data_IF_790561615104
#
_entry.id   IF_790561615104
#
_cell.length_a   1.000
_cell.length_b   1.000
_cell.length_c   1.000
_cell.angle_alpha   90.00
_cell.angle_beta   90.00
_cell.angle_gamma   90.00
#
_symmetry.space_group_name_H-M   'P 1'
#
loop_
_entity.id
_entity.type
_entity.pdbx_description
1 polymer ?
#
# COMPACT_ATOMS: atom_id res chain seq x y z
N UNK A 1 -17.36 -27.03 -16.65
CA UNK A 1 -18.67 -26.85 -15.27
C UNK A 1 -18.07 -26.29 -14.43
N UNK A 2 -17.72 -25.27 -14.36
CA UNK A 2 -17.36 -24.43 -12.82
C UNK A 2 -17.89 -24.21 -11.67
N UNK A 3 -17.23 -25.67 -11.03
CA UNK A 3 -17.94 -25.49 -9.63
C UNK A 3 -18.25 -24.20 -8.62
N UNK A 4 -19.49 -24.65 -8.68
CA UNK A 4 -19.77 -23.90 -7.14
C UNK A 4 -18.98 -23.34 -6.19
N UNK A 5 -18.80 -21.58 -6.36
CA UNK A 5 -18.33 -21.39 -5.15
C UNK A 5 -19.01 -21.76 -3.66
N UNK A 6 -18.37 -22.12 -2.66
CA UNK A 6 -19.01 -23.09 -1.48
C UNK A 6 -18.62 -21.50 -0.84
N UNK A 7 -19.60 -20.60 -0.09
CA UNK A 7 -19.22 -19.36 1.09
C UNK A 7 -19.18 -20.52 2.00
N UNK A 8 -17.92 -20.91 2.14
CA UNK A 8 -17.01 -21.05 3.63
C UNK A 8 -16.94 -19.85 4.34
N UNK A 9 -17.73 -19.62 5.32
CA UNK A 9 -17.12 -18.59 6.41
C UNK A 9 -16.18 -19.04 7.39
N UNK A 10 -14.69 -18.97 6.86
CA UNK A 10 -13.55 -19.44 7.51
C UNK A 10 -13.74 -18.10 8.21
N UNK A 11 -13.92 -18.33 9.61
CA UNK A 11 -13.09 -17.71 10.62
C UNK A 11 -11.87 -18.01 10.53
N UNK A 12 -10.84 -16.63 10.55
CA UNK A 12 -9.62 -17.66 10.32
C UNK A 12 -8.55 -17.87 11.24
N UNK A 13 -8.86 -19.05 11.22
CA UNK A 13 -7.98 -19.78 12.12
C UNK A 13 -6.89 -20.41 12.08
N UNK A 14 -6.32 -19.21 10.88
CA UNK A 14 -4.36 -19.41 10.65
C UNK A 14 -3.65 -19.20 11.39
N UNK A 15 -4.31 -18.69 12.84
CA UNK A 15 -2.91 -18.61 14.30
C UNK A 15 -2.38 -16.97 14.02
N UNK A 16 -3.31 -15.94 13.16
CA UNK A 16 -2.64 -15.09 13.26
C UNK A 16 -2.88 -13.95 14.48
N UNK A 17 -1.87 -13.16 15.05
CA UNK A 17 -2.60 -12.61 16.20
C UNK A 17 -4.04 -11.72 16.42
N UNK A 18 -4.27 -11.43 17.52
CA UNK A 18 -5.30 -10.23 17.57
C UNK A 18 -5.24 -9.39 17.10
N UNK A 19 -6.02 -8.30 16.41
CA UNK A 19 -5.42 -7.20 15.68
C UNK A 19 -5.68 -5.80 17.33
N UNK A 20 -4.46 -5.22 17.71
CA UNK A 20 -5.06 -4.18 18.84
C UNK A 20 -4.84 -3.06 17.99
N UNK A 21 -6.14 -2.49 17.82
CA UNK A 21 -6.74 -1.16 17.57
C UNK A 21 -5.91 -0.11 18.58
N UNK A 22 -4.40 -0.08 18.54
CA UNK A 22 -3.55 1.33 19.17
C UNK A 22 -2.81 1.85 18.28
N UNK A 23 -2.38 3.02 18.18
CA UNK A 23 -2.17 4.03 17.13
C UNK A 23 -3.07 5.52 17.04
N UNK A 24 -2.11 6.25 16.03
CA UNK A 24 -2.96 7.34 16.02
C UNK A 24 -4.30 6.99 14.69
N UNK A 25 -4.55 8.14 15.12
CA UNK A 25 -6.22 8.57 13.88
C UNK A 25 -6.36 9.75 13.61
N UNK A 26 -7.07 9.81 11.84
CA UNK A 26 -7.62 11.53 11.60
C UNK A 26 -8.66 11.76 11.92
N UNK A 27 -9.03 13.14 12.02
CA UNK A 27 -10.71 13.18 11.76
C UNK A 27 -11.11 12.65 10.65
N UNK A 28 -12.49 12.54 11.05
CA UNK A 28 -13.45 12.33 10.08
C UNK A 28 -13.65 12.88 8.80
N UNK A 29 -13.67 14.67 9.12
CA UNK A 29 -13.51 15.87 8.36
C UNK A 29 -12.64 16.90 8.85
N UNK A 30 -12.38 17.91 7.44
CA UNK A 30 -11.73 18.60 7.52
C UNK A 30 -12.51 19.66 7.20
N UNK A 31 -11.86 21.00 7.75
CA UNK A 31 -12.64 22.41 7.25
C UNK A 31 -12.42 22.99 6.18
N UNK A 32 -13.74 23.11 4.83
CA UNK A 32 -12.87 23.28 3.96
C UNK A 32 -13.04 21.95 2.95
N UNK A 33 -13.25 20.78 3.60
CA UNK A 33 -12.97 19.49 2.68
C UNK A 33 -14.59 18.68 2.53
N UNK A 34 -14.64 17.93 1.79
CA UNK A 34 -15.59 17.06 1.65
C UNK A 34 -14.41 15.47 1.20
N UNK A 35 -15.47 14.55 2.50
CA UNK A 35 -15.24 13.22 1.89
C UNK A 35 -16.01 12.82 1.03
N UNK A 36 -15.38 12.44 0.16
CA UNK A 36 -15.73 11.94 -1.63
C UNK A 36 -15.72 10.42 -1.50
N UNK A 37 -14.77 10.09 -0.69
CA UNK A 37 -14.85 8.55 -0.45
C UNK A 37 -13.92 7.83 0.20
N UNK A 38 -14.63 7.01 1.22
CA UNK A 38 -14.04 6.16 2.25
C UNK A 38 -14.30 4.69 2.30
N UNK A 39 -12.96 4.13 2.38
CA UNK A 39 -13.24 2.28 2.81
C UNK A 39 -12.49 1.89 3.83
N UNK A 40 -13.67 1.94 4.35
CA UNK A 40 -13.28 1.35 5.67
C UNK A 40 -13.19 -0.22 6.45
N UNK A 41 -13.17 -0.93 5.49
CA UNK A 41 -13.11 -2.87 5.51
C UNK A 41 -13.84 -2.70 6.31
N UNK A 42 -14.85 -2.40 6.67
CA UNK A 42 -16.12 -2.92 7.58
C UNK A 42 -16.68 -4.32 7.14
N UNK A 43 -16.45 -4.56 6.01
CA UNK A 43 -17.74 -5.91 5.34
C UNK A 43 -16.98 -7.30 5.71
N UNK A 44 -17.46 -8.02 5.02
CA UNK A 44 -17.14 -10.05 5.30
C UNK A 44 -16.08 -10.17 4.55
N UNK A 45 -16.49 -9.66 2.84
CA UNK A 45 -15.01 -9.38 1.78
C UNK A 45 -14.48 -8.30 1.13
N UNK A 46 -13.87 -8.20 0.59
CA UNK A 46 -13.55 -7.06 0.03
C UNK A 46 -14.47 -6.69 -1.43
N UNK A 47 -14.88 -5.85 -1.06
CA UNK A 47 -15.43 -4.86 -2.34
C UNK A 47 -15.26 -4.71 -3.68
N UNK A 48 -15.48 -6.10 -4.50
CA UNK A 48 -15.14 -5.97 -5.69
C UNK A 48 -15.66 -4.65 -6.77
N UNK A 49 -16.25 -3.54 -5.97
CA UNK A 49 -17.23 -2.75 -7.04
C UNK A 49 -15.88 -1.94 -7.14
N UNK A 50 -15.00 -1.55 -6.08
CA UNK A 50 -14.35 -0.84 -5.72
C UNK A 50 -12.58 -1.11 -5.70
N UNK A 51 -12.77 -2.55 -5.91
CA UNK A 51 -11.32 -3.12 -5.73
C UNK A 51 -11.24 -4.56 -6.73
N UNK A 52 -9.91 -4.63 -7.18
CA UNK A 52 -9.58 -5.88 -8.12
C UNK A 52 -8.43 -6.48 -6.95
N UNK A 53 -8.41 -7.79 -7.36
CA UNK A 53 -6.94 -8.75 -6.71
C UNK A 53 -6.28 -8.65 -8.37
N UNK A 54 -4.88 -8.65 -8.02
CA UNK A 54 -4.04 -8.75 -8.83
C UNK A 54 -3.22 -10.23 -8.57
N UNK A 55 -3.04 -10.71 -9.16
CA UNK A 55 -2.18 -12.38 -9.87
C UNK A 55 -1.17 -12.42 -10.32
N UNK A 56 0.17 -13.22 -10.20
CA UNK A 56 1.47 -13.66 -10.62
C UNK A 56 2.49 -13.31 -10.29
N UNK A 57 3.44 -14.26 -10.96
CA UNK A 57 4.69 -14.09 -10.50
C UNK A 57 6.00 -13.40 -11.35
N UNK A 58 5.63 -12.56 -12.23
CA UNK A 58 6.16 -12.21 -13.07
C UNK A 58 7.66 -11.03 -12.53
N UNK A 59 7.79 -10.70 -11.32
CA UNK A 59 9.11 -9.91 -10.18
C UNK A 59 8.55 -8.77 -10.54
N UNK A 60 7.60 -8.21 -10.91
CA UNK A 60 6.34 -6.89 -11.31
C UNK A 60 7.79 -5.78 -11.15
N UNK A 61 8.62 -5.79 -12.34
CA UNK A 61 9.38 -4.99 -12.82
C UNK A 61 10.36 -4.67 -11.53
N UNK A 62 10.33 -5.83 -10.06
CA UNK A 62 11.43 -5.46 -9.09
C UNK A 62 12.32 -6.44 -8.61
N UNK A 63 12.30 -7.43 -9.74
CA UNK A 63 12.24 -9.09 -9.22
C UNK A 63 12.36 -9.38 -7.99
N UNK A 64 11.51 -8.89 -7.86
CA UNK A 64 10.32 -9.75 -6.48
C UNK A 64 9.73 -10.92 -7.03
N UNK A 65 9.74 -11.96 -5.75
CA UNK A 65 10.10 -13.07 -5.66
C UNK A 65 8.68 -13.96 -4.72
N UNK A 66 7.72 -13.01 -4.60
CA UNK A 66 6.18 -13.72 -4.37
C UNK A 66 5.14 -14.00 -5.38
N UNK A 67 4.56 -14.99 -4.99
CA UNK A 67 3.08 -15.04 -6.07
C UNK A 67 2.49 -14.10 -5.79
N UNK A 68 1.99 -13.25 -6.21
CA UNK A 68 0.34 -12.63 -5.66
C UNK A 68 -0.52 -13.41 -5.85
N UNK A 69 -1.75 -13.45 -5.09
CA UNK A 69 -3.05 -14.52 -5.31
C UNK A 69 -3.80 -13.40 -5.10
N UNK A 70 -4.73 -13.81 -5.85
CA UNK A 70 -5.99 -13.25 -6.47
C UNK A 70 -6.72 -13.99 -4.84
N UNK A 71 -8.20 -13.20 -4.57
CA UNK A 71 -9.17 -13.98 -3.23
C UNK A 71 -8.88 -13.61 -2.41
N UNK A 72 -9.44 -13.94 -0.89
CA UNK A 72 -9.23 -13.61 0.53
C UNK A 72 -8.02 -14.90 1.12
N UNK A 73 -6.84 -15.33 0.28
CA UNK A 73 -6.08 -16.36 0.60
C UNK A 73 -4.79 -15.63 1.56
N UNK A 74 -4.59 -14.52 0.77
CA UNK A 74 -3.57 -13.39 1.18
C UNK A 74 -4.21 -11.92 1.77
N UNK A 75 -5.09 -11.78 1.28
CA UNK A 75 -5.61 -10.42 1.10
C UNK A 75 -7.15 -10.66 1.47
N UNK A 76 -7.57 -10.78 2.98
CA UNK A 76 -8.89 -10.66 3.63
C UNK A 76 -9.13 -9.59 4.57
N UNK A 77 -10.37 -9.61 4.85
CA UNK A 77 -10.97 -8.89 5.69
C UNK A 77 -11.12 -9.41 6.99
N UNK A 78 -10.91 -8.89 8.36
CA UNK A 78 -10.52 -9.66 9.51
C UNK A 78 -10.94 -7.93 10.56
N UNK A 79 -12.29 -8.63 11.18
CA UNK A 79 -12.73 -7.58 12.57
C UNK A 79 -12.92 -5.86 12.13
N UNK A 80 -12.88 -5.53 11.03
CA UNK A 80 -13.04 -4.17 10.19
C UNK A 80 -11.41 -3.73 9.77
N UNK A 81 -10.95 -4.54 9.62
CA UNK A 81 -9.50 -4.42 8.77
C UNK A 81 -9.55 -5.32 7.52
N UNK A 82 -8.35 -4.46 6.49
CA UNK A 82 -7.98 -5.41 5.38
C UNK A 82 -6.57 -6.01 6.12
N UNK A 83 -6.89 -6.59 6.18
CA UNK A 83 -5.35 -8.14 6.69
C UNK A 83 -4.60 -8.45 5.09
N UNK A 84 -3.56 -7.73 4.73
CA UNK A 84 -2.74 -8.22 3.43
C UNK A 84 -1.52 -9.29 4.12
N UNK A 85 -1.50 -10.62 3.84
CA UNK A 85 -0.51 -11.64 4.22
C UNK A 85 0.47 -11.82 3.42
N UNK A 86 1.87 -12.18 3.71
CA UNK A 86 3.06 -12.29 3.05
C UNK A 86 3.42 -13.71 3.76
N UNK A 87 3.83 -14.95 3.31
CA UNK A 87 3.60 -16.19 3.57
C UNK A 87 4.27 -16.66 2.84
N UNK A 88 5.64 -17.50 3.35
CA UNK A 88 6.66 -18.85 3.18
C UNK A 88 6.07 -19.91 2.67
N UNK A 89 5.34 -20.12 1.77
CA UNK A 89 4.48 -21.29 0.94
C UNK A 89 4.81 -21.27 -0.88
N UNK A 90 4.82 -22.52 -1.12
CA UNK A 90 5.53 -22.69 -2.61
C UNK A 90 4.16 -22.74 -3.28
N UNK A 91 4.03 -21.63 -3.97
CA UNK A 91 3.01 -21.58 -4.83
C UNK A 91 3.30 -21.19 -6.09
N UNK A 92 3.44 -22.38 -7.22
CA UNK A 92 3.30 -22.32 -9.00
C UNK A 92 4.67 -21.88 -9.13
N UNK A 93 5.75 -22.56 -8.45
CA UNK A 93 7.11 -21.98 -8.95
C UNK A 93 7.49 -20.88 -7.88
N UNK A 94 6.85 -19.85 -7.02
CA UNK A 94 7.37 -18.98 -6.36
C UNK A 94 7.45 -19.38 -4.54
N UNK A 95 8.47 -18.95 -4.37
CA UNK A 95 8.83 -19.35 -2.78
C UNK A 95 7.91 -18.86 -1.54
N UNK A 96 7.30 -18.03 -1.99
CA UNK A 96 6.77 -16.91 -1.01
C UNK A 96 5.14 -16.52 -1.90
N UNK A 97 4.03 -16.27 -1.22
CA UNK A 97 2.95 -15.46 -1.64
C UNK A 97 2.71 -14.61 -1.11
N UNK A 98 1.61 -13.53 -1.30
CA UNK A 98 0.98 -12.34 -0.92
C UNK A 98 0.06 -11.76 -1.99
N UNK A 99 -0.48 -10.79 -1.22
CA UNK A 99 -1.65 -10.03 -1.71
C UNK A 99 -1.04 -8.65 -2.52
N UNK A 100 -1.63 -8.41 -3.60
CA UNK A 100 -1.38 -7.44 -4.85
C UNK A 100 -3.19 -6.59 -4.63
N UNK A 101 -3.81 -5.35 -4.81
CA UNK A 101 -5.01 -5.09 -4.80
C UNK A 101 -5.13 -3.95 -5.32
N UNK A 102 -5.68 -3.19 -6.22
CA UNK A 102 -5.98 -2.13 -6.86
C UNK A 102 -7.23 -1.48 -6.64
N UNK A 103 -7.44 -0.16 -6.73
CA UNK A 103 -9.05 0.72 -7.50
C UNK A 103 -8.82 0.75 -8.97
N UNK A 104 -7.58 0.56 -9.65
CA UNK A 104 -7.97 0.53 -11.51
C UNK A 104 -9.10 0.16 -11.86
N UNK A 105 -9.72 1.06 -12.89
CA UNK A 105 -10.67 0.84 -13.61
C UNK A 105 -11.77 1.30 -12.91
N UNK A 106 -11.68 1.32 -11.49
CA UNK A 106 -12.99 1.77 -10.49
C UNK A 106 -12.99 3.02 -9.78
N UNK A 107 -11.66 3.16 -9.04
CA UNK A 107 -12.05 4.28 -8.21
C UNK A 107 -10.42 5.38 -8.37
N UNK A 108 -11.08 6.65 -8.80
CA UNK A 108 -9.49 7.38 -9.01
C UNK A 108 -9.83 8.33 -8.64
N UNK A 109 -8.34 9.42 -8.50
CA UNK A 109 -8.75 10.70 -7.57
C UNK A 109 -7.91 11.74 -8.25
N UNK A 110 -8.10 13.28 -8.05
CA UNK A 110 -7.50 13.77 -8.76
C UNK A 110 -7.49 14.88 -7.28
N UNK A 111 -6.14 15.04 -6.65
CA UNK A 111 -6.30 16.41 -5.93
C UNK A 111 -7.12 15.95 -4.78
N UNK A 112 -6.40 16.63 -3.27
CA UNK A 112 -7.28 16.77 -1.87
C UNK A 112 -6.19 15.92 -0.78
N UNK A 113 -6.93 15.77 -0.06
CA UNK A 113 -5.93 14.90 1.29
C UNK A 113 -6.80 13.37 0.81
N UNK A 114 -5.89 12.95 1.12
CA UNK A 114 -5.81 11.25 1.48
C UNK A 114 -5.49 10.89 2.57
N UNK A 115 -6.00 10.23 3.62
CA UNK A 115 -5.58 9.19 4.82
C UNK A 115 -5.45 7.88 4.48
N UNK A 116 -4.31 7.14 4.94
CA UNK A 116 -4.33 5.78 4.85
C UNK A 116 -4.49 5.44 6.65
N UNK A 117 -4.63 4.71 7.20
CA UNK A 117 -4.43 4.02 8.82
C UNK A 117 -3.87 2.53 7.85
N UNK A 118 -2.70 2.11 9.22
CA UNK A 118 -2.42 0.98 8.64
C UNK A 118 -1.17 0.78 9.69
N UNK A 119 -1.16 -0.38 9.76
CA UNK A 119 0.15 -0.96 10.58
C UNK A 119 0.89 -2.00 9.51
N UNK A 120 1.98 -1.86 9.57
CA UNK A 120 2.78 -2.19 8.32
C UNK A 120 3.19 -3.36 8.78
N UNK A 121 4.08 -4.47 8.35
CA UNK A 121 4.91 -5.58 8.55
C UNK A 121 6.45 -4.87 8.53
N UNK A 122 7.06 -5.61 9.22
CA UNK A 122 8.53 -5.71 9.51
C UNK A 122 9.67 -6.88 8.95
N UNK A 123 10.82 -6.64 8.73
CA UNK A 123 12.33 -7.84 8.57
C UNK A 123 12.09 -7.47 7.26
N UNK A 124 14.05 -7.64 7.20
CA UNK A 124 14.70 -7.80 6.26
C UNK A 124 13.96 -8.59 4.55
N UNK A 125 13.38 -8.18 3.33
CA UNK A 125 13.24 -8.33 2.36
C UNK A 125 11.84 -8.56 2.20
N UNK A 126 11.28 -7.61 3.31
CA UNK A 126 9.56 -7.29 3.36
C UNK A 126 10.05 -5.65 3.01
N UNK A 127 8.78 -5.95 1.60
CA UNK A 127 8.26 -4.65 1.36
C UNK A 127 6.89 -4.42 1.30
N UNK A 128 6.36 -4.18 2.38
CA UNK A 128 4.94 -3.12 2.16
C UNK A 128 4.71 -2.03 2.03
N UNK A 129 3.86 -1.67 1.03
CA UNK A 129 3.95 -0.15 -0.33
C UNK A 129 2.17 -0.26 -0.27
N UNK A 130 1.68 1.62 -0.09
CA UNK A 130 0.65 1.89 0.04
C UNK A 130 1.21 3.05 -1.10
N UNK A 131 -0.05 3.25 -2.16
CA UNK A 131 0.85 3.92 -3.71
C UNK A 131 -0.24 4.15 -4.45
N UNK A 132 0.23 5.00 -5.30
CA UNK A 132 -1.49 5.02 -6.09
C UNK A 132 -0.40 5.25 -7.73
N UNK A 133 -1.09 4.85 -8.78
CA UNK A 133 -0.85 5.13 -10.25
C UNK A 133 -1.20 5.68 -10.97
N UNK A 134 -0.89 6.46 -12.24
CA UNK A 134 -1.83 6.86 -12.81
C UNK A 134 -2.70 6.59 -13.31
N UNK A 135 -3.88 6.87 -14.01
CA UNK A 135 -4.96 6.23 -13.88
C UNK A 135 -5.01 6.28 -15.72
N UNK A 136 -4.37 7.27 -16.18
CA UNK A 136 -3.92 6.64 -17.69
C UNK A 136 -2.64 6.01 -18.10
N UNK A 137 -2.00 4.93 -16.88
CA UNK A 137 -1.55 3.88 -16.81
C UNK A 137 -1.11 3.09 -18.34
N UNK A 138 -2.73 2.52 -18.40
CA UNK A 138 -2.39 1.39 -19.67
C UNK A 138 -2.45 1.97 -20.92
N UNK A 139 -2.38 3.31 -20.93
CA UNK A 139 -1.93 4.31 -22.27
C UNK A 139 -0.44 4.86 -22.67
N UNK A 140 -0.10 5.45 -20.97
CA UNK A 140 1.33 6.17 -21.00
C UNK A 140 2.13 5.29 -20.96
N UNK A 141 1.85 3.88 -19.90
CA UNK A 141 2.66 3.44 -19.29
C UNK A 141 3.84 3.78 -18.14
N UNK A 142 4.15 3.34 -17.22
CA UNK A 142 5.33 3.66 -16.70
C UNK A 142 6.86 4.11 -17.17
N UNK A 143 7.31 5.07 -16.70
CA UNK A 143 6.85 6.04 -15.31
C UNK A 143 6.28 7.30 -15.92
N UNK A 144 5.85 7.45 -17.69
CA UNK A 144 4.71 8.48 -18.09
C UNK A 144 3.87 9.00 -17.32
N UNK A 145 3.03 8.18 -16.73
CA UNK A 145 1.59 7.89 -15.94
C UNK A 145 1.72 8.84 -14.73
N UNK A 146 2.57 8.51 -13.94
CA UNK A 146 3.33 9.20 -12.90
C UNK A 146 2.77 8.01 -11.87
N UNK A 147 3.32 8.13 -10.60
CA UNK A 147 3.37 7.03 -9.29
C UNK A 147 3.68 8.05 -7.90
N UNK A 148 2.72 8.15 -7.27
CA UNK A 148 2.95 8.83 -6.09
C UNK A 148 2.40 7.14 -4.90
N UNK A 149 3.53 7.60 -4.16
CA UNK A 149 3.66 6.51 -2.85
C UNK A 149 3.79 7.09 -1.54
N UNK A 150 2.60 7.03 -0.98
CA UNK A 150 2.03 7.29 0.13
C UNK A 150 2.98 6.72 1.10
N UNK A 151 2.98 5.58 1.03
CA UNK A 151 4.14 4.89 2.10
C UNK A 151 4.99 3.73 1.76
N UNK A 152 5.85 3.77 1.31
CA UNK A 152 7.01 2.07 1.76
C UNK A 152 7.84 2.08 2.67
N UNK A 153 7.56 1.13 3.12
CA UNK A 153 9.10 0.78 3.89
C UNK A 153 9.96 -0.92 3.49
N UNK A 154 11.20 -0.46 3.76
CA UNK A 154 11.93 -1.78 3.26
C UNK A 154 12.65 -2.15 4.91
N UNK A 155 12.11 -3.39 4.96
CA UNK A 155 12.14 -4.26 6.58
C UNK A 155 13.64 -4.41 6.69
N UNK A 156 13.63 -4.47 7.51
CA UNK A 156 15.22 -5.07 7.83
C UNK A 156 15.81 -4.57 9.24
N UNK A 157 17.12 -4.69 10.05
CA UNK A 157 17.41 -4.57 11.04
C UNK A 157 17.36 -2.73 11.82
N UNK A 158 16.70 -2.41 12.50
CA UNK A 158 17.25 -1.65 13.31
C UNK A 158 16.68 0.28 12.97
N UNK A 159 17.16 0.41 12.00
CA UNK A 159 16.92 1.48 10.88
C UNK A 159 15.43 1.39 10.16
N UNK A 160 15.89 0.64 9.17
CA UNK A 160 14.89 -0.01 8.38
C UNK A 160 13.20 -0.09 8.42
N UNK A 161 13.36 -0.78 9.89
CA UNK A 161 11.58 -1.08 10.23
C UNK A 161 11.23 0.20 11.32
N UNK A 162 11.54 1.05 11.22
CA UNK A 162 11.84 2.60 12.02
C UNK A 162 11.57 3.66 10.54
N UNK A 163 11.89 3.28 9.54
CA UNK A 163 11.66 4.34 8.49
C UNK A 163 10.54 4.12 7.08
N UNK A 164 10.26 4.86 6.60
CA UNK A 164 9.22 5.22 5.33
C UNK A 164 9.58 5.85 4.89
N UNK A 165 9.02 5.67 3.49
CA UNK A 165 9.65 6.95 2.25
C UNK A 165 8.01 7.01 1.95
N UNK A 166 8.52 8.61 1.50
CA UNK A 166 7.07 9.44 0.29
C UNK A 166 7.71 9.56 -0.52
N UNK A 167 7.49 8.95 -2.11
CA UNK A 167 7.75 9.41 -3.28
C UNK A 167 7.10 9.66 -4.64
N UNK A 168 7.43 10.64 -5.46
CA UNK A 168 6.72 11.04 -6.62
C UNK A 168 7.64 10.06 -7.78
N UNK A 169 7.13 9.60 -8.55
CA UNK A 169 8.11 9.16 -9.52
C UNK A 169 7.40 9.91 -11.00
N UNK A 170 8.03 9.90 -11.86
CA UNK A 170 7.62 10.48 -12.95
C UNK A 170 8.82 10.49 -14.39
N UNK A 171 8.36 10.51 -15.64
CA UNK A 171 8.97 11.08 -16.70
C UNK A 171 9.40 11.70 -16.80
N UNK A 172 10.83 12.67 -17.00
CA UNK A 172 11.74 13.33 -17.50
C UNK A 172 12.39 13.23 -18.56
N UNK A 173 11.90 14.02 -18.99
CA UNK A 173 11.95 13.59 -21.34
C UNK A 173 12.36 12.39 -21.32
N UNK A 174 11.37 11.27 -21.12
CA UNK A 174 11.75 9.76 -21.23
C UNK A 174 12.59 9.28 -20.74
N UNK A 175 12.79 9.53 -19.44
CA UNK A 175 13.85 9.17 -18.13
C UNK A 175 13.02 8.85 -16.99
N UNK A 176 13.35 7.74 -16.00
CA UNK A 176 12.78 7.54 -15.12
C UNK A 176 13.91 8.95 -14.20
N UNK A 177 12.27 9.66 -13.48
CA UNK A 177 13.19 10.39 -12.54
C UNK A 177 11.96 10.29 -11.17
N UNK A 178 12.51 10.86 -10.17
CA UNK A 178 11.76 10.45 -8.79
C UNK A 178 12.31 11.86 -7.81
N UNK A 179 11.82 11.82 -6.79
CA UNK A 179 11.76 12.81 -5.88
C UNK A 179 11.47 11.82 -4.27
N UNK A 180 11.98 11.59 -3.74
CA UNK A 180 11.48 11.07 -2.25
C UNK A 180 12.19 11.61 -0.96
N UNK A 181 11.58 11.11 0.39
CA UNK A 181 11.71 11.94 1.62
C UNK A 181 11.36 11.10 2.59
N UNK A 182 12.07 10.60 3.75
CA UNK A 182 11.60 9.98 4.33
C UNK A 182 11.33 10.34 6.12
N UNK A 183 10.18 9.60 7.39
CA UNK A 183 10.01 9.66 8.38
C UNK A 183 10.77 8.59 8.84
N UNK A 184 11.66 8.83 10.16
CA UNK A 184 12.33 7.97 10.88
C UNK A 184 11.25 7.80 12.50
N UNK A 185 10.97 6.58 12.73
CA UNK A 185 10.51 7.04 14.30
C UNK A 185 12.05 6.95 15.60
N UNK A 186 11.31 7.86 15.83
CA UNK A 186 12.83 7.39 17.46
C UNK A 186 12.98 6.48 18.23
N UNK A 187 11.73 6.02 18.28
CA UNK A 187 11.84 4.66 18.61
C UNK A 187 11.03 3.40 18.87
N UNK A 188 10.80 2.31 18.79
CA UNK A 188 10.14 1.50 18.43
C UNK A 188 9.99 1.13 16.53
N UNK A 189 8.84 0.70 16.01
CA UNK A 189 8.95 0.10 14.21
C UNK A 189 7.42 0.44 14.36
N UNK A 190 7.43 0.42 12.88
CA UNK A 190 6.43 0.93 12.31
C UNK A 190 5.53 -0.43 12.41
N UNK A 191 5.48 -1.22 12.79
CA UNK A 191 4.79 -2.69 13.26
C UNK A 191 4.41 -2.95 14.77
N UNK A 192 4.62 -1.83 15.36
CA UNK A 192 3.86 -1.72 16.57
C UNK A 192 2.63 -1.43 17.28
N UNK A 193 2.29 -0.30 16.10
CA UNK A 193 1.04 0.46 16.28
C UNK A 193 0.42 0.98 15.16
N UNK A 194 -0.63 1.40 14.64
CA UNK A 194 -1.20 1.59 14.03
C UNK A 194 -0.59 3.51 13.07
N UNK A 195 -0.32 3.78 12.60
CA UNK A 195 -0.09 4.73 11.90
C UNK A 195 -0.63 5.86 10.91
N UNK A 196 -1.30 6.98 10.32
CA UNK A 196 -1.85 7.52 9.47
C UNK A 196 -1.29 7.74 8.43
N UNK A 197 -0.69 7.17 7.21
CA UNK A 197 0.36 7.86 6.16
C UNK A 197 -0.87 9.23 5.64
N UNK A 198 -0.54 10.20 5.09
CA UNK A 198 -1.37 10.79 4.51
C UNK A 198 -0.38 12.03 2.91
N UNK A 199 -1.31 12.07 2.29
CA UNK A 199 -1.00 13.16 1.07
C UNK A 199 -2.10 14.16 1.27
N UNK A 200 -1.60 15.48 0.89
CA UNK A 200 -2.14 16.66 0.58
C UNK A 200 -1.74 17.32 -0.53
N UNK A 201 -2.43 17.20 -1.42
CA UNK A 201 -1.97 17.29 -2.98
C UNK A 201 -2.54 17.96 -3.71
N UNK A 202 -2.20 19.10 -4.26
CA UNK A 202 -3.26 20.22 -5.43
C UNK A 202 -2.28 20.22 -6.85
N UNK A 203 -2.71 21.29 -7.44
CA UNK A 203 -1.95 21.81 -8.58
C UNK A 203 -0.38 22.30 -8.45
N UNK A 204 0.36 22.38 -7.48
CA UNK A 204 1.61 23.20 -6.63
C UNK A 204 2.10 22.11 -6.81
N UNK A 205 1.80 21.11 -5.56
CA UNK A 205 2.46 20.57 -4.43
C UNK A 205 2.03 19.06 -4.51
N UNK A 206 2.75 17.76 -3.90
CA UNK A 206 2.50 17.13 -3.26
C UNK A 206 3.25 17.01 -1.57
N UNK A 207 2.60 16.94 -0.67
CA UNK A 207 3.30 16.92 0.58
C UNK A 207 2.94 15.95 1.48
N UNK A 208 3.85 15.09 1.61
CA UNK A 208 3.81 13.79 2.66
C UNK A 208 3.71 14.66 4.34
N UNK A 209 2.95 13.07 5.28
CA UNK A 209 2.57 13.36 6.03
C UNK A 209 2.90 11.97 6.63
N UNK A 210 3.43 11.32 7.61
CA UNK A 210 3.07 10.54 9.04
C UNK A 210 2.43 10.95 10.75
N UNK A 211 1.40 10.52 10.68
CA UNK A 211 0.54 11.40 12.05
C UNK A 211 0.62 12.88 11.83
N UNK A 212 0.38 13.15 10.93
CA UNK A 212 -0.16 15.08 10.54
C UNK A 212 1.13 15.40 10.60
N UNK A 213 2.43 14.53 10.53
CA UNK A 213 3.67 15.59 10.92
C UNK A 213 4.17 15.35 9.24
N UNK A 214 4.27 16.75 9.00
CA UNK A 214 4.49 16.61 7.16
C UNK A 214 6.74 16.23 6.94
N UNK A 215 6.68 15.77 6.56
CA UNK A 215 8.06 15.08 6.19
C UNK A 215 8.65 15.56 5.29
N UNK A 216 7.75 15.47 4.07
CA UNK A 216 8.09 15.72 2.62
C UNK A 216 7.38 16.47 1.63
N UNK A 217 8.00 17.20 0.81
CA UNK A 217 6.91 18.11 -0.20
C UNK A 217 8.15 18.26 -1.95
N UNK A 218 6.72 17.49 -3.17
CA UNK A 218 7.34 17.39 -4.32
C UNK A 218 6.99 19.31 -4.61
N UNK A 219 7.40 19.86 -5.02
CA UNK A 219 6.91 20.88 -6.21
C UNK A 219 6.51 20.33 -7.57
N UNK A 220 5.52 19.87 -7.97
CA UNK A 220 4.55 19.42 -9.03
C UNK A 220 4.09 20.36 -10.04
N UNK A 221 4.15 21.88 -9.72
CA UNK A 221 3.91 22.49 -10.84
C UNK A 221 4.10 22.41 -12.34
N UNK A 222 5.50 21.92 -12.56
CA UNK A 222 5.60 21.36 -13.93
C UNK A 222 5.61 20.03 -14.77
N UNK A 223 5.10 19.46 -14.02
CA UNK A 223 4.90 17.92 -13.38
C UNK A 223 3.48 17.54 -14.05
N UNK A 224 3.34 17.46 -15.68
CA UNK A 224 1.97 17.18 -15.99
C UNK A 224 1.32 15.86 -15.84
N UNK A 225 2.54 14.67 -15.57
CA UNK A 225 1.74 13.30 -14.64
C UNK A 225 1.29 13.31 -13.44
N UNK A 226 1.62 14.39 -12.61
CA UNK A 226 0.89 14.55 -11.46
C UNK A 226 -0.52 15.40 -11.63
N UNK A 227 -0.69 15.63 -12.57
CA UNK A 227 -2.53 16.27 -13.02
C UNK A 227 -3.19 15.61 -13.55
N UNK A 228 -3.32 13.81 -13.05
CA UNK A 228 -4.33 13.23 -13.74
C UNK A 228 -4.55 12.83 -12.55
N UNK A 229 -5.76 11.95 -12.76
CA UNK A 229 -6.01 11.01 -11.41
C UNK A 229 -5.57 9.73 -11.63
N UNK A 230 -5.47 9.05 -10.53
CA UNK A 230 -4.23 7.77 -9.51
C UNK A 230 -5.30 7.50 -9.16
N UNK A 231 -5.69 5.72 -9.13
CA UNK A 231 -6.09 4.75 -8.38
C UNK A 231 -4.53 4.30 -7.45
N UNK A 232 -5.62 3.66 -6.41
CA UNK A 232 -4.70 2.97 -5.02
C UNK A 232 -4.20 1.61 -5.39
N UNK A 233 -3.07 1.14 -4.96
CA UNK A 233 -2.48 -0.35 -4.91
C UNK A 233 -2.01 -0.37 -3.65
N UNK A 234 -2.15 -1.28 -2.88
CA UNK A 234 -1.98 -2.02 -1.37
C UNK A 234 -1.30 -3.26 -1.88
N UNK A 235 0.32 -3.37 -1.63
CA UNK A 235 0.51 -4.69 -0.97
C UNK A 235 1.42 -5.01 -0.29
N UNK A 236 2.01 -6.00 0.05
CA UNK A 236 3.46 -6.84 0.00
C UNK A 236 3.95 -7.25 -0.78
N UNK A 237 5.30 -6.86 -1.18
CA UNK A 237 6.56 -7.45 -1.57
C UNK A 237 7.30 -8.30 -0.83
N UNK A 238 7.84 -9.53 -1.50
CA UNK A 238 9.29 -10.55 -0.59
C UNK A 238 10.00 -10.48 -1.63
N UNK A 239 11.31 -9.82 -1.24
CA UNK A 239 12.84 -9.92 -1.55
C UNK A 239 12.44 -8.52 -3.19
N UNK A 240 13.40 -8.86 -3.81
CA UNK A 240 13.49 -7.67 -4.92
C UNK A 240 14.78 -6.74 -5.03
N UNK A 241 14.79 -5.91 -5.75
CA UNK A 241 15.80 -5.31 -6.05
C UNK A 241 16.11 -4.54 -5.02
N UNK A 242 15.36 -3.70 -4.04
CA UNK A 242 15.05 -2.62 -3.15
C UNK A 242 15.47 -3.13 -1.54
N UNK A 243 14.62 -3.59 -1.26
CA UNK A 243 14.43 -4.40 0.25
C UNK A 243 15.68 -5.64 0.22
N UNK A 244 16.06 -5.93 -0.78
CA UNK A 244 16.97 -7.13 -1.18
C UNK A 244 16.32 -8.81 -0.80
N UNK A 245 17.40 -9.87 -0.57
CA UNK A 245 16.59 -10.81 0.16
C UNK A 245 16.10 -10.77 1.73
N UNK A 246 15.24 -12.01 1.60
CA UNK A 246 14.42 -12.37 3.12
C UNK A 246 15.97 -12.66 3.92
N UNK A 247 15.77 -11.78 5.17
CA UNK A 247 17.17 -12.11 6.10
C UNK A 247 16.30 -13.24 7.08
N UNK A 248 17.43 -13.95 7.74
CA UNK A 248 17.54 -15.07 9.02
C UNK A 248 16.12 -14.97 9.70
N UNK A 249 16.65 -13.82 10.06
CA UNK A 249 15.80 -12.57 11.33
C UNK A 249 14.22 -12.58 10.79
N UNK A 250 14.08 -12.59 9.63
CA UNK A 250 12.11 -12.76 9.15
C UNK A 250 11.82 -13.73 9.49
N UNK A 251 10.62 -13.10 10.17
CA UNK A 251 9.96 -14.70 10.35
C UNK A 251 8.33 -14.47 9.64
N UNK A 252 7.66 -15.54 8.95
CA UNK A 252 6.84 -15.62 8.47
C UNK A 252 5.48 -16.22 9.12
N UNK A 253 4.14 -15.67 9.05
CA UNK A 253 3.74 -14.98 8.48
C UNK A 253 3.98 -13.23 8.45
N UNK A 254 4.17 -12.66 7.12
CA UNK A 254 3.82 -10.89 7.69
C UNK A 254 2.82 -10.66 7.28
N UNK A 255 2.27 -9.83 8.29
CA UNK A 255 0.86 -8.74 8.17
C UNK A 255 1.25 -7.33 8.02
N UNK A 256 0.35 -6.68 6.47
CA UNK A 256 -0.55 -5.41 6.35
C UNK A 256 -1.41 -5.83 7.28
N UNK A 257 -1.83 -4.47 8.17
CA UNK A 257 -3.11 -3.91 8.38
C UNK A 257 -3.85 -2.97 7.84
N UNK A 258 -4.81 -2.62 7.12
CA UNK A 258 -5.53 -1.22 6.77
C UNK A 258 -6.88 -1.13 7.68
N UNK A 259 -6.67 0.18 8.08
CA UNK A 259 -8.12 0.41 8.87
C UNK A 259 -9.09 0.62 8.43
N UNK A 260 -8.73 2.02 7.29
CA UNK A 260 -9.38 2.69 6.33
C UNK A 260 -8.45 3.56 5.37
N UNK A 261 -9.08 3.82 4.41
CA UNK A 261 -9.17 4.90 3.40
C UNK A 261 -9.64 6.01 3.13
N UNK A 262 -9.15 7.02 3.19
CA UNK A 262 -10.35 8.09 3.29
C UNK A 262 -9.84 9.46 2.08
N UNK A 263 -10.78 9.77 1.42
CA UNK A 263 -10.11 11.20 0.41
C UNK A 263 -11.01 12.08 0.49
N UNK A 264 -10.67 12.83 0.63
CA UNK A 264 -11.64 14.46 1.10
C UNK A 264 -10.67 15.52 -0.08
N UNK A 265 -11.83 16.32 -0.43
CA UNK A 265 -12.05 17.27 -1.68
C UNK A 265 -12.65 18.54 -1.54
#
# INVERSE_FOLDING_TARGET
>A
IPEPYASITLRNDDGAPPIEDIGYTTPISYSGKTLVWEEDFSGTDLNLADWNYESGASGWGNNESQYYRGGNRNAALDQGYLRITAKEETHLGAPYTSARITTQGKQSFKYGRIDIRAKVPYGSGIWPALWMLGDNFSTEGWPSCGEIDLMELIGGDGYNDRTVYGTGHWSNNGSHAEHSGNNSLTSGKYNDEFHVFSIVWDSGSIKWYRDDIQYHTLNISNLGAFKEKFFFILNIAVEGNWPGPVGPSTTFPQYMLVDYIRVFQ
#
